data_IF_987711240486
#
_entry.id   IF_987711240486
#
_cell.length_a   1.000
_cell.length_b   1.000
_cell.length_c   1.000
_cell.angle_alpha   90.00
_cell.angle_beta   90.00
_cell.angle_gamma   90.00
#
_symmetry.space_group_name_H-M   'P 1'
#
loop_
_entity.id
_entity.type
_entity.pdbx_description
1 polymer ?
#
# COMPACT_ATOMS: atom_id res chain seq x y z
N UNK A 1 -5.61 17.90 0.61
CA UNK A 1 -5.00 16.91 0.21
C UNK A 1 -5.32 16.11 1.34
N UNK A 2 -4.96 14.60 0.97
CA UNK A 2 -5.08 13.71 2.55
C UNK A 2 -3.85 13.98 2.98
N UNK A 3 -3.39 13.64 4.14
CA UNK A 3 -1.94 13.48 4.44
C UNK A 3 -0.92 12.63 3.97
N UNK A 4 0.15 13.42 4.02
CA UNK A 4 1.14 12.52 2.93
C UNK A 4 1.17 11.26 3.77
N UNK A 5 1.25 10.88 5.26
CA UNK A 5 1.90 10.26 6.09
C UNK A 5 0.44 8.78 5.55
N UNK A 6 -0.79 9.30 5.30
CA UNK A 6 -1.93 8.18 4.62
C UNK A 6 -1.47 8.10 3.18
N UNK A 7 -0.82 8.46 2.35
CA UNK A 7 -0.29 8.53 0.70
C UNK A 7 0.76 6.86 1.11
N UNK A 8 1.49 7.52 1.71
CA UNK A 8 2.86 6.56 2.47
C UNK A 8 2.45 5.39 2.75
N UNK A 9 1.57 5.45 3.83
CA UNK A 9 1.38 4.10 4.62
C UNK A 9 0.48 3.26 3.65
N UNK A 10 -0.77 3.85 2.89
CA UNK A 10 -1.07 2.88 1.78
C UNK A 10 -0.58 2.52 0.25
N UNK A 11 0.57 3.17 0.01
CA UNK A 11 1.58 2.75 -1.42
C UNK A 11 2.34 1.13 -0.50
N UNK A 12 3.01 2.13 1.00
CA UNK A 12 3.62 0.74 1.83
C UNK A 12 2.93 -0.31 1.77
N UNK A 13 1.24 -0.47 2.39
CA UNK A 13 0.83 -1.53 2.31
C UNK A 13 0.23 -2.17 1.38
N UNK A 14 0.19 -1.69 0.33
CA UNK A 14 0.17 -2.56 -1.00
C UNK A 14 0.75 -2.93 -1.72
N UNK A 15 1.87 -2.08 -1.52
CA UNK A 15 3.62 -2.94 -2.18
C UNK A 15 3.50 -3.96 -1.67
N UNK A 16 3.54 -4.02 -0.04
CA UNK A 16 3.92 -5.04 0.87
C UNK A 16 2.81 -6.41 0.49
N UNK A 17 2.28 -6.20 0.22
CA UNK A 17 0.80 -7.32 -0.19
C UNK A 17 1.21 -7.93 -1.20
N UNK A 18 1.07 -6.91 -2.58
CA UNK A 18 1.29 -7.34 -3.75
C UNK A 18 2.78 -8.22 -3.55
N UNK A 19 3.65 -7.94 -2.46
CA UNK A 19 5.04 -8.83 -3.08
C UNK A 19 5.40 -9.94 -2.39
N UNK A 20 3.72 -10.07 -1.33
CA UNK A 20 4.03 -10.90 -0.46
C UNK A 20 4.04 -12.40 -1.12
N UNK A 21 3.09 -12.58 -2.09
CA UNK A 21 3.53 -14.27 -2.38
C UNK A 21 4.80 -14.59 -3.71
N UNK A 22 5.56 -13.67 -3.52
CA UNK A 22 6.80 -13.45 -4.28
C UNK A 22 7.94 -13.42 -3.76
N UNK A 23 8.32 -12.97 -2.39
CA UNK A 23 8.32 -13.17 -1.54
C UNK A 23 9.14 -14.58 -0.74
N UNK A 24 7.78 -15.00 -0.55
CA UNK A 24 7.42 -16.44 -0.25
C UNK A 24 8.40 -17.24 -1.13
N UNK A 25 7.32 -17.27 -2.11
CA UNK A 25 8.10 -18.02 -3.46
C UNK A 25 9.44 -18.48 -3.03
N UNK A 26 10.50 -17.40 -3.35
CA UNK A 26 11.47 -17.03 -3.38
C UNK A 26 12.26 -17.14 -2.62
N UNK A 27 11.67 -17.16 -1.15
CA UNK A 27 12.40 -16.99 -0.16
C UNK A 27 13.69 -15.80 -0.38
N UNK A 28 13.25 -14.56 -0.49
CA UNK A 28 13.77 -12.95 -0.37
C UNK A 28 14.67 -13.24 0.84
N UNK A 29 15.45 -12.72 0.92
CA UNK A 29 16.32 -12.25 1.88
C UNK A 29 15.73 -10.92 3.17
N UNK A 30 15.60 -11.22 4.20
CA UNK A 30 14.90 -10.03 5.02
C UNK A 30 14.63 -8.16 5.04
N UNK A 31 15.82 -7.97 4.10
CA UNK A 31 16.23 -6.82 4.18
C UNK A 31 15.43 -6.42 2.72
N UNK A 32 15.10 -7.66 2.19
CA UNK A 32 14.32 -7.10 0.58
C UNK A 32 12.92 -6.38 0.77
N UNK A 33 12.08 -7.24 1.87
CA UNK A 33 10.56 -6.73 2.24
C UNK A 33 10.76 -5.20 3.18
N UNK A 34 11.90 -5.13 3.51
CA UNK A 34 12.37 -3.56 4.47
C UNK A 34 12.17 -2.31 3.28
N UNK A 35 12.98 -2.81 2.22
CA UNK A 35 13.41 -1.87 1.16
C UNK A 35 11.30 -1.61 0.27
N UNK A 36 11.05 -2.57 0.01
CA UNK A 36 9.62 -2.60 -0.41
C UNK A 36 8.73 -1.85 0.18
N UNK A 37 8.54 -1.37 1.22
CA UNK A 37 7.98 -0.49 2.25
C UNK A 37 8.33 0.39 2.18
N UNK A 38 9.51 1.08 2.17
CA UNK A 38 10.38 2.30 1.75
C UNK A 38 9.58 2.83 0.08
N UNK A 39 10.22 1.80 -1.22
CA UNK A 39 9.66 1.87 -2.22
C UNK A 39 8.39 2.00 -2.02
N UNK A 40 7.68 1.09 -1.88
CA UNK A 40 5.89 1.57 -1.85
C UNK A 40 5.50 2.78 -1.10
N UNK A 41 6.00 3.09 0.01
CA UNK A 41 5.66 4.44 0.77
C UNK A 41 5.76 5.79 -0.52
N UNK A 42 7.27 5.67 -1.25
CA UNK A 42 8.03 6.33 -1.83
C UNK A 42 6.95 6.84 -3.70
N UNK A 43 6.56 5.41 -3.69
CA UNK A 43 5.38 5.45 -4.88
C UNK A 43 3.86 5.73 -4.39
N UNK A 44 3.65 5.29 -2.97
CA UNK A 44 2.42 6.21 -2.67
C UNK A 44 1.97 7.78 -2.70
N UNK A 45 4.16 8.81 -2.58
CA UNK A 45 3.96 10.15 -2.32
C UNK A 45 4.26 10.91 -3.26
N UNK A 46 4.71 10.16 -4.79
CA UNK A 46 4.85 10.70 -6.21
C UNK A 46 4.64 11.49 -6.44
N UNK A 47 2.95 11.65 -6.42
CA UNK A 47 2.50 12.77 -7.14
C UNK A 47 2.84 13.65 -5.97
N UNK A 48 3.09 13.70 -5.00
CA UNK A 48 3.04 15.22 -3.81
C UNK A 48 4.01 15.81 -4.30
N UNK A 49 4.91 15.01 -4.95
CA UNK A 49 6.33 15.95 -5.28
C UNK A 49 6.46 17.19 -6.17
N UNK A 50 4.87 17.62 -6.72
CA UNK A 50 4.66 18.73 -7.35
C UNK A 50 4.41 20.01 -5.87
N UNK A 51 4.71 19.31 -4.35
CA UNK A 51 4.98 20.53 -3.47
C UNK A 51 6.26 21.19 -3.07
N UNK A 52 7.19 20.46 -3.97
CA UNK A 52 8.65 21.05 -3.62
C UNK A 52 9.62 21.00 -4.53
N UNK A 53 9.07 20.85 -5.84
CA UNK A 53 9.63 21.04 -6.87
C UNK A 53 9.20 22.76 -7.86
N UNK A 54 10.24 23.19 -7.98
CA UNK A 54 10.03 24.86 -9.16
C UNK A 54 9.28 24.67 -10.31
N UNK A 55 10.03 23.34 -10.96
CA UNK A 55 9.96 23.05 -12.82
C UNK A 55 8.67 22.30 -12.67
N UNK A 56 7.95 22.36 -13.67
CA UNK A 56 6.84 21.93 -14.71
C UNK A 56 5.49 22.23 -13.28
N UNK A 57 5.70 23.20 -12.27
CA UNK A 57 4.34 23.31 -11.44
C UNK A 57 2.74 23.22 -12.03
N UNK A 58 2.91 23.59 -13.00
CA UNK A 58 1.29 23.57 -13.53
C UNK A 58 1.35 22.13 -14.28
N UNK A 59 1.91 21.84 -14.86
CA UNK A 59 2.09 20.48 -15.48
C UNK A 59 1.68 19.14 -14.06
N UNK A 60 2.30 19.38 -13.10
CA UNK A 60 2.85 18.82 -12.10
C UNK A 60 1.42 18.54 -11.33
N UNK A 61 0.71 19.81 -11.16
CA UNK A 61 -0.46 20.28 -10.40
C UNK A 61 -1.60 19.54 -11.35
N UNK A 62 -1.79 19.77 -12.13
CA UNK A 62 -2.66 19.11 -13.16
C UNK A 62 -2.17 17.63 -13.79
N UNK A 63 -1.55 17.20 -13.41
CA UNK A 63 -1.41 15.86 -13.07
C UNK A 63 -1.57 15.42 -11.83
N UNK A 64 -1.00 15.84 -10.88
CA UNK A 64 -1.87 15.37 -9.53
C UNK A 64 -3.14 14.98 -8.98
N UNK A 65 -3.82 16.08 -9.75
CA UNK A 65 -5.36 16.34 -9.99
C UNK A 65 -5.90 15.58 -10.69
N UNK A 66 -5.67 14.64 -11.51
CA UNK A 66 -5.68 13.67 -12.89
C UNK A 66 -5.88 12.62 -12.30
N UNK A 67 -7.46 11.29 -12.86
CA UNK A 67 -7.47 10.40 -12.16
C UNK A 67 -5.83 9.12 -12.54
N UNK A 68 -5.48 9.50 -13.23
CA UNK A 68 -4.41 8.89 -13.47
C UNK A 68 -2.94 8.15 -12.18
N UNK A 69 -3.54 9.12 -11.28
CA UNK A 69 -2.80 9.65 -10.01
C UNK A 69 -3.30 8.29 -9.27
N UNK A 70 -4.55 7.67 -9.70
CA UNK A 70 -4.66 6.36 -8.62
C UNK A 70 -3.77 5.36 -8.66
N UNK A 71 -2.85 5.52 -9.77
CA UNK A 71 -1.58 4.71 -10.12
C UNK A 71 -0.88 4.95 -9.13
N UNK A 72 -0.94 5.85 -8.24
CA UNK A 72 0.23 6.00 -6.96
C UNK A 72 -0.68 5.36 -6.04
N UNK A 73 -0.80 4.32 -5.57
CA UNK A 73 -1.56 3.77 -4.35
C UNK A 73 -3.19 4.30 -3.92
N UNK A 74 -3.37 4.87 -4.95
CA UNK A 74 -5.15 5.63 -4.88
C UNK A 74 -4.99 6.81 -4.86
N UNK A 75 -4.09 7.31 -5.06
CA UNK A 75 -3.71 8.80 -4.24
C UNK A 75 -4.80 9.61 -4.71
N UNK A 76 -5.92 10.00 -5.58
CA UNK A 76 -6.44 10.83 -6.32
C UNK A 76 -7.69 10.35 -5.65
N UNK A 77 -8.02 9.09 -5.52
CA UNK A 77 -9.30 8.72 -4.91
C UNK A 77 -9.23 8.83 -3.18
N UNK A 78 -7.57 9.38 -2.56
CA UNK A 78 -7.78 9.30 -1.14
C UNK A 78 -7.57 10.97 -0.97
N UNK A 79 -7.02 11.63 -1.97
CA UNK A 79 -7.81 13.36 -2.15
C UNK A 79 -9.01 13.53 -2.29
N UNK A 80 -10.26 12.59 -2.30
CA UNK A 80 -11.65 13.15 -2.71
C UNK A 80 -12.03 14.00 -1.58
N UNK A 81 -12.70 14.79 -1.68
CA UNK A 81 -13.39 15.90 -0.69
C UNK A 81 -13.89 14.78 0.62
N UNK A 82 -14.86 14.01 -0.22
CA UNK A 82 -15.18 12.85 1.14
C UNK A 82 -14.41 12.16 2.07
N UNK A 83 -13.30 11.62 1.57
CA UNK A 83 -12.08 10.95 2.38
C UNK A 83 -11.44 12.19 3.13
N UNK A 84 -11.37 13.53 2.62
CA UNK A 84 -10.36 14.79 3.43
C UNK A 84 -11.12 15.10 4.46
N UNK A 85 -12.84 14.97 4.47
CA UNK A 85 -13.75 15.09 5.24
C UNK A 85 -12.99 14.43 6.67
N UNK A 86 -12.76 13.10 6.31
CA UNK A 86 -12.82 11.96 7.31
C UNK A 86 -11.35 11.92 8.08
N UNK A 87 -10.52 13.19 7.67
CA UNK A 87 -8.78 12.81 8.11
C UNK A 87 -8.41 12.14 8.90
N UNK A 88 -9.08 12.05 10.32
CA UNK A 88 -8.21 11.29 11.50
C UNK A 88 -8.65 10.12 11.47
N UNK A 89 -9.97 9.58 10.59
CA UNK A 89 -10.18 8.05 10.26
C UNK A 89 -9.21 7.92 9.08
N UNK A 90 -9.03 8.33 8.16
CA UNK A 90 -7.99 8.32 6.82
C UNK A 90 -6.22 8.08 7.42
N UNK A 91 -5.97 8.85 8.82
CA UNK A 91 -4.51 8.27 9.24
C UNK A 91 -4.75 7.09 9.85
N UNK A 92 -5.90 6.69 10.85
CA UNK A 92 -5.88 6.04 11.91
C UNK A 92 -6.29 4.46 11.01
N UNK A 93 -6.63 4.73 9.80
CA UNK A 93 -7.08 3.22 8.65
C UNK A 93 -6.20 3.38 8.10
N UNK A 94 -4.93 4.34 7.53
CA UNK A 94 -4.06 3.76 6.86
C UNK A 94 -2.53 3.26 8.13
N UNK A 95 -2.79 3.50 8.88
CA UNK A 95 -1.94 2.81 9.63
C UNK A 95 -2.36 2.11 10.30
N UNK A 96 -3.41 1.19 10.74
CA UNK A 96 -4.45 -0.20 10.73
C UNK A 96 -4.01 -0.80 9.38
N UNK A 97 -4.43 -0.22 8.35
CA UNK A 97 -3.78 -0.99 7.01
C UNK A 97 -2.48 -1.45 6.87
N UNK A 98 -1.50 -0.53 7.09
CA UNK A 98 -0.23 -0.77 7.19
C UNK A 98 0.44 -1.71 8.31
N UNK A 99 -0.55 -1.94 9.77
CA UNK A 99 -0.09 -2.82 10.77
C UNK A 99 -0.37 -4.39 10.10
N UNK A 100 -1.75 -4.28 9.49
CA UNK A 100 -2.44 -5.56 8.74
C UNK A 100 -1.25 -5.91 7.85
N UNK A 101 -1.12 -5.31 6.96
CA UNK A 101 0.26 -5.59 6.05
C UNK A 101 1.08 -6.27 6.50
N UNK A 102 1.72 -5.80 7.16
CA UNK A 102 3.17 -5.92 8.21
C UNK A 102 2.81 -7.57 8.57
N UNK A 103 1.64 -7.37 9.59
CA UNK A 103 1.60 -8.57 10.55
C UNK A 103 0.98 -9.88 9.45
N UNK A 104 0.84 -9.48 8.17
CA UNK A 104 -0.05 -10.75 7.31
C UNK A 104 1.29 -11.33 6.63
N UNK A 105 2.84 -10.32 6.31
CA UNK A 105 3.74 -10.98 5.65
C UNK A 105 4.66 -11.55 7.02
N UNK A 106 4.71 -10.84 7.98
CA UNK A 106 5.29 -12.01 8.99
C UNK A 106 4.77 -13.24 9.10
N UNK A 107 3.21 -13.28 9.48
CA UNK A 107 2.68 -14.49 9.80
C UNK A 107 2.77 -15.54 8.88
N UNK A 108 3.05 -14.81 7.23
CA UNK A 108 3.29 -15.78 5.92
C UNK A 108 4.21 -16.56 5.93
N UNK A 109 5.80 -15.79 6.65
CA UNK A 109 6.71 -15.95 7.03
C UNK A 109 6.94 -16.77 7.62
N UNK A 110 6.72 -16.75 8.60
CA UNK A 110 6.56 -17.81 9.67
C UNK A 110 5.88 -18.64 9.94
N UNK A 111 5.05 -19.23 9.68
CA UNK A 111 4.34 -20.27 8.76
C UNK A 111 4.99 -21.35 8.08
N UNK A 112 5.30 -20.53 7.12
CA UNK A 112 6.34 -21.20 5.64
C UNK A 112 7.48 -21.64 6.12
N UNK A 113 8.61 -20.79 7.21
CA UNK A 113 9.69 -21.67 7.93
C UNK A 113 9.24 -22.79 8.67
N UNK A 114 8.28 -22.94 9.21
CA UNK A 114 7.37 -23.71 9.79
C UNK A 114 7.56 -25.30 9.28
N UNK A 115 7.22 -25.06 8.13
CA UNK A 115 6.37 -26.38 6.81
C UNK A 115 7.78 -26.61 5.76
N UNK A 116 7.72 -28.11 6.00
CA UNK A 116 9.13 -28.54 5.36
C UNK A 116 8.32 -29.00 3.55
N UNK A 117 8.65 -28.41 2.77
CA UNK A 117 9.28 -28.14 1.19
C UNK A 117 8.30 -29.64 0.81
N UNK A 118 7.34 -30.06 0.75
CA UNK A 118 6.13 -30.50 -0.27
C UNK A 118 4.96 -30.42 0.26
N UNK A 119 4.66 -29.69 1.01
CA UNK A 119 3.14 -29.58 1.19
C UNK A 119 3.02 -27.94 0.91
N UNK A 120 1.82 -27.77 -0.22
CA UNK A 120 1.42 -26.53 -0.84
C UNK A 120 0.77 -25.57 0.06
N UNK A 121 1.65 -24.87 1.02
CA UNK A 121 1.05 -23.95 1.83
C UNK A 121 1.02 -22.68 0.56
N UNK A 122 0.45 -22.96 -0.45
CA UNK A 122 0.34 -21.59 -1.88
C UNK A 122 -0.86 -20.91 -2.17
N UNK A 123 -2.31 -21.85 -1.41
CA UNK A 123 -3.61 -20.73 -1.72
C UNK A 123 -4.02 -19.95 -0.47
N UNK A 124 -3.99 -20.41 0.44
CA UNK A 124 -4.82 -19.86 2.12
C UNK A 124 -4.18 -18.67 2.20
N UNK A 125 -2.69 -18.49 2.34
CA UNK A 125 -1.92 -17.12 2.15
C UNK A 125 -2.09 -16.32 1.21
N UNK A 126 -2.26 -16.49 0.37
CA UNK A 126 -2.31 -15.73 -0.67
C UNK A 126 -3.37 -15.51 -0.86
N UNK A 127 -4.50 -16.48 -0.72
CA UNK A 127 -6.13 -15.94 -0.21
C UNK A 127 -6.25 -14.54 0.91
N UNK A 128 -5.63 -14.91 1.88
CA UNK A 128 -5.77 -13.74 2.95
C UNK A 128 -4.97 -12.63 2.67
N UNK A 129 -3.93 -12.83 2.00
CA UNK A 129 -3.22 -11.43 1.16
C UNK A 129 -3.78 -11.02 -0.02
N UNK A 130 -4.64 -11.61 -0.40
CA UNK A 130 -5.75 -10.78 -1.92
C UNK A 130 -6.96 -10.38 -0.76
N UNK A 131 -7.81 -10.78 0.37
CA UNK A 131 -8.63 -11.06 1.09
C UNK A 131 -8.36 -9.02 1.79
N UNK A 132 -7.15 -9.36 2.58
CA UNK A 132 -6.84 -7.97 2.69
C UNK A 132 -6.45 -7.03 1.90
N UNK A 133 -6.09 -7.03 0.60
CA UNK A 133 -5.90 -5.89 -0.23
C UNK A 133 -7.27 -5.93 -0.92
N UNK A 134 -7.72 -6.48 -1.05
CA UNK A 134 -9.59 -6.60 -1.16
C UNK A 134 -10.26 -5.69 -0.33
N UNK A 135 -10.12 -6.08 1.08
CA UNK A 135 -10.94 -5.63 1.74
C UNK A 135 -10.07 -3.75 1.89
N UNK A 136 -8.63 -3.51 1.71
CA UNK A 136 -8.36 -2.15 1.59
C UNK A 136 -8.75 -1.63 0.43
N UNK A 137 -9.02 -2.16 -0.75
CA UNK A 137 -9.36 -1.40 -1.63
C UNK A 137 -10.93 -1.04 -1.93
N UNK A 138 -11.62 -2.42 -0.60
CA UNK A 138 -13.15 -1.82 -0.63
C UNK A 138 -13.51 -0.76 0.45
N UNK A 139 -12.99 -0.39 1.44
CA UNK A 139 -12.90 0.79 2.49
C UNK A 139 -12.24 1.95 1.85
N UNK A 140 -11.47 1.96 0.56
CA UNK A 140 -10.96 3.17 -0.34
C UNK A 140 -12.68 3.57 -1.28
N UNK A 141 -13.46 2.78 -1.67
CA UNK A 141 -13.88 2.71 -2.24
C UNK A 141 -15.42 2.76 -1.82
N UNK A 142 -16.27 2.39 -0.86
CA UNK A 142 -17.26 2.32 -0.28
C UNK A 142 -17.07 4.16 1.26
N UNK A 143 -16.27 4.86 0.83
CA UNK A 143 -16.18 5.75 1.13
C UNK A 143 -16.34 7.11 -0.05
N UNK A 144 -16.53 7.14 -0.83
CA UNK A 144 -16.73 8.00 -2.17
C UNK A 144 -18.19 8.12 -2.19
#
# INVERSE_FOLDING_TARGET
MAPAITHYLVGASLLLLLVTPVALRYRLAPWIPLWLVVLGGIWGLGPDFHHITPVYETELRAFHDSPWVDLFAFHYTLDRPAVRAQYTASVFGSILSFLGAVTTFIIATALRTRTNLTDTASPHLVALSVALLLLSLFAAATNG
#
